data_IF_227477052018
#
_entry.id   IF_227477052018
#
_cell.length_a   1.000
_cell.length_b   1.000
_cell.length_c   1.000
_cell.angle_alpha   90.00
_cell.angle_beta   90.00
_cell.angle_gamma   90.00
#
_symmetry.space_group_name_H-M   'P 1'
#
loop_
_entity.id
_entity.type
_entity.pdbx_description
1 polymer ?
#
# COMPACT_ATOMS: atom_id res chain seq x y z
N UNK A 1 25.86 10.72 8.71
CA UNK A 1 24.86 9.35 7.98
C UNK A 1 24.08 9.79 6.88
N UNK A 2 23.87 9.15 5.73
CA UNK A 2 22.65 9.07 4.78
C UNK A 2 21.47 9.08 5.26
N UNK A 3 21.10 8.40 6.31
CA UNK A 3 19.46 8.10 6.60
C UNK A 3 19.54 9.05 7.78
N UNK A 4 18.12 10.06 7.31
CA UNK A 4 17.61 10.64 8.59
C UNK A 4 17.21 10.42 10.01
N UNK A 5 17.33 11.09 11.02
CA UNK A 5 17.22 10.84 12.18
C UNK A 5 15.77 10.47 12.10
N UNK A 6 14.96 9.46 12.67
CA UNK A 6 13.80 8.87 12.80
C UNK A 6 12.69 9.83 13.13
N UNK A 7 11.79 10.02 12.67
CA UNK A 7 10.59 11.36 12.38
C UNK A 7 9.88 11.29 13.22
N UNK A 8 9.65 11.12 15.28
CA UNK A 8 9.04 10.93 15.87
C UNK A 8 7.25 11.24 16.18
N UNK A 9 7.14 12.66 15.34
CA UNK A 9 6.15 13.60 15.08
C UNK A 9 6.01 13.96 14.03
N UNK A 10 5.67 13.13 12.71
CA UNK A 10 5.09 12.97 11.56
C UNK A 10 3.63 14.08 11.20
N UNK A 11 3.91 14.86 10.06
CA UNK A 11 2.51 15.96 9.91
C UNK A 11 1.25 14.62 9.84
N UNK A 12 1.13 13.08 9.89
CA UNK A 12 -0.47 12.82 9.83
C UNK A 12 0.14 11.19 10.22
N UNK A 13 -0.76 10.40 10.58
CA UNK A 13 -0.20 9.08 11.63
C UNK A 13 -0.94 7.86 10.37
N UNK A 14 0.44 7.51 9.49
CA UNK A 14 0.03 6.45 9.26
C UNK A 14 0.17 4.76 10.02
N UNK A 15 -0.73 4.17 10.11
CA UNK A 15 -0.58 3.10 10.65
C UNK A 15 0.33 1.85 9.97
N UNK A 16 -0.44 1.45 8.79
CA UNK A 16 -0.05 0.54 7.68
C UNK A 16 0.10 0.61 6.46
N UNK A 17 0.51 -0.16 5.81
CA UNK A 17 -0.04 -0.73 4.56
C UNK A 17 -1.47 -0.87 4.80
N UNK A 18 -1.88 -1.06 3.63
CA UNK A 18 -3.32 -1.65 3.70
C UNK A 18 -3.51 -2.68 1.94
N UNK A 19 -3.38 -2.37 1.22
CA UNK A 19 -4.29 -2.55 -0.55
C UNK A 19 -2.95 -2.03 -1.27
N UNK A 20 -2.97 -2.94 -2.26
CA UNK A 20 -2.38 -2.26 -3.78
C UNK A 20 -3.30 -2.97 -4.54
N UNK A 21 -3.39 -2.10 -6.06
CA UNK A 21 -4.38 -2.32 -6.95
C UNK A 21 -3.29 -2.19 -8.08
N UNK A 22 -3.06 -3.39 -8.80
CA UNK A 22 -3.02 -3.69 -10.13
C UNK A 22 -3.60 -3.76 -11.07
N UNK A 23 -3.32 -2.71 -12.08
CA UNK A 23 -3.74 -3.07 -13.17
C UNK A 23 -3.16 -4.15 -14.16
N UNK A 24 -4.38 -4.81 -14.81
CA UNK A 24 -3.83 -6.31 -14.93
C UNK A 24 -4.61 -6.41 -16.31
N UNK A 25 -4.22 -7.01 -17.71
CA UNK A 25 -4.47 -7.12 -19.39
C UNK A 25 -5.40 -8.12 -19.27
N UNK A 26 -5.33 -9.33 -18.45
CA UNK A 26 -6.18 -10.35 -18.66
C UNK A 26 -7.14 -11.20 -17.34
N UNK A 27 -8.26 -10.42 -16.46
CA UNK A 27 -8.36 -11.01 -15.25
C UNK A 27 -8.63 -11.89 -15.13
N UNK A 28 -9.18 -13.04 -16.12
CA UNK A 28 -9.53 -14.30 -16.09
C UNK A 28 -8.06 -15.33 -15.49
N UNK A 29 -6.90 -14.72 -16.10
CA UNK A 29 -5.37 -15.17 -16.30
C UNK A 29 -5.19 -14.85 -14.73
N UNK A 30 -5.23 -13.32 -14.38
CA UNK A 30 -5.03 -12.69 -12.93
C UNK A 30 -5.90 -13.76 -11.69
N UNK A 31 -6.88 -14.03 -12.04
CA UNK A 31 -8.03 -14.70 -11.15
C UNK A 31 -7.44 -15.76 -10.83
N UNK A 32 -6.81 -16.95 -12.04
CA UNK A 32 -6.20 -17.98 -11.76
C UNK A 32 -5.20 -17.86 -11.10
N UNK A 33 -4.09 -17.29 -11.10
CA UNK A 33 -2.95 -16.72 -10.62
C UNK A 33 -3.23 -16.64 -8.96
N UNK A 34 -3.57 -15.39 -8.44
CA UNK A 34 -3.88 -14.80 -7.23
C UNK A 34 -4.74 -15.52 -6.29
N UNK A 35 -6.06 -16.25 -6.71
CA UNK A 35 -6.85 -17.39 -6.64
C UNK A 35 -6.57 -18.43 -6.39
N UNK A 36 -6.84 -18.92 -7.81
CA UNK A 36 -6.77 -20.34 -7.48
C UNK A 36 -5.41 -21.04 -7.38
N UNK A 37 -4.10 -20.29 -7.58
CA UNK A 37 -2.98 -20.43 -7.37
C UNK A 37 -2.36 -20.39 -6.25
N UNK A 38 -2.64 -18.87 -5.49
CA UNK A 38 -2.02 -18.40 -4.66
C UNK A 38 -2.75 -18.55 -3.37
N UNK A 39 -3.96 -18.83 -3.54
CA UNK A 39 -5.23 -19.07 -2.84
C UNK A 39 -5.92 -17.94 -1.78
N UNK A 40 -5.99 -16.32 -2.45
CA UNK A 40 -6.51 -15.73 -1.98
C UNK A 40 -7.84 -15.16 -2.12
N UNK A 41 -8.82 -14.61 -0.97
CA UNK A 41 -10.10 -15.27 -0.87
C UNK A 41 -10.75 -14.04 -1.83
N UNK A 42 -11.29 -14.43 -2.73
CA UNK A 42 -12.40 -13.05 -3.86
C UNK A 42 -13.56 -12.52 -2.34
N UNK A 43 -13.80 -11.22 -2.41
CA UNK A 43 -14.34 -10.87 -1.61
C UNK A 43 -15.74 -10.01 -2.22
N UNK A 44 -15.08 -9.44 -3.35
CA UNK A 44 -16.04 -8.74 -5.06
C UNK A 44 -15.40 -9.41 -5.96
N UNK A 45 -16.30 -9.66 -6.94
CA UNK A 45 -15.26 -10.05 -8.39
C UNK A 45 -17.08 -9.19 -9.36
N UNK A 46 -16.52 -8.39 -10.57
CA UNK A 46 -17.32 -8.40 -11.40
C UNK A 46 -16.45 -8.04 -13.02
N UNK A 47 -17.36 -7.62 -13.99
CA UNK A 47 -16.44 -7.83 -15.50
C UNK A 47 -15.50 -6.36 -15.21
N UNK A 48 -15.00 -5.63 -14.90
CA UNK A 48 -14.09 -4.92 -14.36
C UNK A 48 -12.73 -4.94 -13.37
N UNK A 49 -13.18 -5.83 -12.38
CA UNK A 49 -12.41 -5.83 -11.20
C UNK A 49 -12.72 -7.50 -10.32
N UNK A 50 -11.27 -7.32 -9.46
CA UNK A 50 -11.81 -8.46 -8.64
C UNK A 50 -11.34 -8.42 -7.24
N UNK A 51 -11.91 -8.19 -5.93
CA UNK A 51 -11.44 -7.77 -4.60
C UNK A 51 -10.94 -9.25 -4.01
N UNK A 52 -9.65 -8.87 -3.64
CA UNK A 52 -8.96 -10.20 -2.68
C UNK A 52 -8.93 -9.83 -1.53
N UNK A 53 -8.48 -10.67 -0.49
CA UNK A 53 -7.75 -10.71 0.65
C UNK A 53 -7.39 -11.91 1.03
N UNK A 54 -6.39 -11.56 1.81
CA UNK A 54 -5.71 -12.94 2.61
C UNK A 54 -6.74 -13.30 4.00
N UNK A 55 -6.38 -14.55 4.32
CA UNK A 55 -6.91 -15.00 5.19
C UNK A 55 -6.69 -14.24 7.00
N UNK A 56 -5.55 -13.82 7.26
CA UNK A 56 -5.93 -12.81 8.37
C UNK A 56 -6.79 -11.71 8.37
N UNK A 57 -6.55 -11.34 6.94
CA UNK A 57 -7.44 -9.62 6.66
C UNK A 57 -8.52 -9.46 7.13
N UNK A 58 -8.87 -8.33 7.91
CA UNK A 58 -9.83 -7.95 8.47
C UNK A 58 -10.87 -7.15 7.63
N UNK A 59 -9.92 -6.11 7.18
CA UNK A 59 -10.74 -5.28 6.15
C UNK A 59 -11.02 -5.83 4.89
N UNK A 60 -12.17 -5.42 3.68
CA UNK A 60 -12.55 -6.15 2.91
C UNK A 60 -11.36 -6.73 1.93
N UNK A 61 -10.67 -5.69 1.42
CA UNK A 61 -9.53 -6.43 0.78
C UNK A 61 -8.38 -5.82 1.00
N UNK A 62 -6.82 -6.43 0.55
CA UNK A 62 -5.42 -6.11 0.64
C UNK A 62 -5.31 -6.02 -1.22
N UNK A 63 -5.92 -6.87 -2.13
CA UNK A 63 -5.37 -6.60 -3.24
C UNK A 63 -6.56 -6.27 -4.41
N UNK A 64 -6.46 -5.58 -4.97
CA UNK A 64 -7.48 -5.57 -6.34
C UNK A 64 -6.68 -5.20 -7.71
N UNK A 65 -7.31 -6.32 -8.29
CA UNK A 65 -6.98 -6.69 -9.94
C UNK A 65 -8.29 -5.85 -10.66
N UNK A 66 -7.71 -5.07 -11.56
CA UNK A 66 -8.07 -3.96 -12.47
C UNK A 66 -8.05 -4.50 -13.63
N UNK A 67 -8.90 -4.52 -14.54
CA UNK A 67 -8.84 -4.30 -15.99
C UNK A 67 -8.55 -3.71 -16.79
N UNK A 68 -7.11 -3.59 -17.31
CA UNK A 68 -6.72 -2.20 -18.24
C UNK A 68 -5.73 -2.77 -19.63
N UNK A 69 -5.57 -1.97 -20.17
CA UNK A 69 -4.62 -2.29 -21.47
C UNK A 69 -3.37 -2.47 -21.37
N UNK A 70 -2.80 -2.15 -19.83
CA UNK A 70 -1.36 -2.46 -19.60
C UNK A 70 -1.33 -2.82 -18.40
N UNK A 71 -0.08 -3.77 -17.89
CA UNK A 71 0.03 -3.84 -16.36
C UNK A 71 0.91 -3.27 -15.79
N UNK A 72 0.54 -2.39 -14.75
CA UNK A 72 1.23 -1.83 -13.84
C UNK A 72 0.69 -1.57 -12.38
N UNK A 73 1.23 -1.54 -11.01
CA UNK A 73 1.22 -0.83 -9.76
C UNK A 73 -0.04 0.60 -10.10
N UNK A 74 -0.69 0.27 -9.89
CA UNK A 74 -1.82 1.40 -10.05
C UNK A 74 -1.97 2.10 -9.13
N UNK A 75 -2.30 1.78 -7.77
CA UNK A 75 -1.79 2.45 -6.71
C UNK A 75 -1.63 1.67 -5.60
N UNK A 76 -0.89 2.41 -4.44
CA UNK A 76 0.34 1.62 -2.99
C UNK A 76 -1.04 2.66 -2.00
N UNK A 77 -1.51 1.62 -1.22
CA UNK A 77 -2.75 2.09 -0.29
C UNK A 77 -2.09 2.24 0.88
N UNK A 78 -2.50 2.64 1.67
CA UNK A 78 -2.11 3.15 2.95
C UNK A 78 -3.36 3.22 4.14
N UNK A 79 -3.26 2.94 5.29
CA UNK A 79 -4.60 3.25 6.41
C UNK A 79 -3.79 4.27 7.12
N UNK A 80 -4.32 5.49 7.87
CA UNK A 80 -3.92 6.29 8.40
C UNK A 80 -4.90 5.97 9.66
N UNK A 81 -4.64 6.46 11.05
CA UNK A 81 -5.57 6.17 12.03
C UNK A 81 -6.63 6.72 12.26
N UNK A 82 -7.05 7.96 11.74
CA UNK A 82 -8.39 8.15 11.83
C UNK A 82 -8.92 9.61 10.57
N UNK A 83 -9.61 9.82 10.48
CA UNK A 83 -10.19 10.66 9.36
C UNK A 83 -9.63 12.24 9.26
N UNK A 84 -9.43 12.72 10.60
CA UNK A 84 -8.41 13.83 10.19
C UNK A 84 -7.15 13.81 10.30
N UNK A 85 -6.66 12.65 10.05
CA UNK A 85 -5.51 12.25 9.56
C UNK A 85 -5.02 12.46 7.93
N UNK A 86 -6.41 12.21 7.35
CA UNK A 86 -6.85 12.44 6.10
C UNK A 86 -6.33 14.17 5.55
N UNK A 87 -6.86 14.88 6.23
CA UNK A 87 -7.49 15.96 6.04
C UNK A 87 -5.69 16.67 6.47
N UNK A 88 -4.97 16.20 7.34
CA UNK A 88 -3.91 16.26 7.65
C UNK A 88 -2.64 15.69 6.27
N UNK A 89 -3.23 15.13 5.98
CA UNK A 89 -2.15 14.68 4.65
C UNK A 89 -2.08 15.32 3.40
N UNK A 90 -3.74 15.71 3.10
CA UNK A 90 -4.17 16.54 1.80
C UNK A 90 -3.47 18.06 2.07
N UNK A 91 -3.83 18.54 3.06
CA UNK A 91 -2.69 19.62 3.31
C UNK A 91 -0.88 19.56 3.63
N UNK A 92 -0.49 18.44 3.65
CA UNK A 92 0.90 18.29 4.17
C UNK A 92 1.21 17.63 2.61
N UNK A 93 0.33 16.85 1.76
CA UNK A 93 1.28 16.88 0.38
C UNK A 93 1.16 18.33 -0.34
N UNK A 94 -0.11 19.12 -0.70
CA UNK A 94 -0.26 20.20 -0.88
C UNK A 94 0.57 21.28 -0.59
N UNK A 95 1.35 21.30 0.61
CA UNK A 95 2.38 22.16 1.03
C UNK A 95 3.48 21.43 0.37
N UNK A 96 3.48 20.14 -0.11
CA UNK A 96 4.96 20.13 -1.11
C UNK A 96 4.54 20.12 -2.36
N UNK A 97 3.63 20.84 -3.22
CA UNK A 97 3.41 20.40 -4.28
C UNK A 97 2.82 19.30 -4.82
N UNK A 98 2.13 18.73 -4.02
CA UNK A 98 1.59 17.68 -4.64
C UNK A 98 0.12 17.83 -5.06
N UNK A 99 -0.46 17.28 -6.04
CA UNK A 99 -1.74 17.11 -6.13
C UNK A 99 -2.39 15.65 -5.35
N UNK A 100 -3.67 16.64 -4.51
CA UNK A 100 -4.45 15.49 -4.11
C UNK A 100 -5.40 15.69 -4.39
N UNK A 101 -6.49 14.52 -4.46
CA UNK A 101 -7.97 14.46 -5.13
C UNK A 101 -8.65 13.65 -3.94
N UNK A 102 -9.86 13.91 -3.62
CA UNK A 102 -10.88 13.24 -2.94
C UNK A 102 -11.33 12.33 -3.75
N UNK A 103 -11.34 10.53 -3.59
CA UNK A 103 -12.39 9.87 -4.49
C UNK A 103 -13.07 9.13 -3.54
N UNK A 104 -14.29 8.23 -4.74
CA UNK A 104 -14.79 7.31 -3.87
C UNK A 104 -14.17 6.16 -4.46
N UNK A 105 -14.43 4.83 -3.50
CA UNK A 105 -13.64 4.03 -3.58
C UNK A 105 -14.72 2.81 -3.13
N UNK A 106 -15.28 1.65 -3.90
CA UNK A 106 -16.29 0.78 -3.14
C UNK A 106 -15.11 0.16 -1.62
N UNK A 107 -16.07 0.07 -1.03
CA UNK A 107 -16.03 -1.13 0.45
C UNK A 107 -14.87 0.07 1.58
N UNK A 108 -14.75 1.09 1.22
CA UNK A 108 -13.95 2.22 1.57
C UNK A 108 -14.67 3.70 1.98
N UNK A 109 -14.25 4.13 2.93
CA UNK A 109 -14.74 5.39 3.51
C UNK A 109 -14.23 6.16 2.65
N UNK A 110 -14.08 7.58 3.05
CA UNK A 110 -13.18 8.47 2.07
C UNK A 110 -11.66 8.30 2.17
N UNK A 111 -11.23 8.54 0.55
CA UNK A 111 -9.61 8.21 0.26
C UNK A 111 -9.33 9.54 -0.51
N UNK A 112 -8.27 9.50 0.20
CA UNK A 112 -7.38 10.88 -0.18
C UNK A 112 -6.06 10.35 -0.97
N UNK A 113 -6.52 10.28 -2.76
CA UNK A 113 -5.20 9.84 -3.41
C UNK A 113 -4.76 10.89 -3.97
N UNK A 114 -3.03 10.67 -4.19
CA UNK A 114 -1.63 11.39 -4.36
C UNK A 114 -1.26 10.78 -4.79
N UNK A 115 0.33 11.64 -4.87
CA UNK A 115 1.73 10.60 -5.09
C UNK A 115 2.61 10.73 -4.37
N UNK A 116 3.68 10.22 -4.31
CA UNK A 116 5.19 10.38 -4.24
C UNK A 116 5.98 11.27 -4.62
N UNK A 117 7.15 12.07 -4.30
CA UNK A 117 7.95 12.41 -4.79
C UNK A 117 8.14 12.03 -6.36
N UNK A 118 8.36 10.64 -6.80
CA UNK A 118 8.79 10.51 -8.45
C UNK A 118 7.51 10.36 -9.15
N UNK A 119 6.11 10.00 -8.25
CA UNK A 119 5.02 10.31 -8.76
C UNK A 119 4.30 8.81 -8.55
N UNK A 120 4.97 7.76 -7.78
CA UNK A 120 4.34 6.49 -7.27
C UNK A 120 3.04 6.98 -6.57
N UNK A 121 1.85 6.41 -7.59
CA UNK A 121 0.63 6.63 -7.04
C UNK A 121 0.03 5.89 -5.64
N UNK A 122 -0.55 7.07 -4.48
CA UNK A 122 -0.80 6.79 -3.16
C UNK A 122 -1.97 6.68 -3.20
N UNK A 123 -2.34 6.18 -1.97
CA UNK A 123 -3.83 6.26 -1.35
C UNK A 123 -3.83 6.26 0.08
N UNK A 124 -4.50 6.94 0.58
CA UNK A 124 -4.96 6.94 2.40
C UNK A 124 -6.22 6.55 2.42
N UNK A 125 -6.98 6.01 3.71
CA UNK A 125 -7.54 6.07 3.92
C UNK A 125 -7.66 5.70 5.66
N UNK A 126 -9.36 5.97 5.95
CA UNK A 126 -9.08 5.57 7.55
C UNK A 126 -9.89 4.49 7.91
N UNK A 127 -10.86 4.01 6.93
CA UNK A 127 -12.36 3.93 7.27
C UNK A 127 -12.58 2.46 6.15
N UNK A 128 -12.68 1.36 6.41
CA UNK A 128 -13.07 0.16 5.28
C UNK A 128 -13.75 -0.68 5.52
N UNK A 129 -14.49 -1.00 5.27
CA UNK A 129 -15.87 -2.31 5.79
C UNK A 129 -14.81 -3.33 6.02
N UNK A 130 -15.28 -4.30 7.37
CA UNK A 130 -14.91 -5.33 7.79
C UNK A 130 -15.64 -6.54 7.42
N UNK A 131 -15.15 -7.74 7.41
CA UNK A 131 -15.65 -9.26 6.89
C UNK A 131 -15.48 -9.80 7.91
N UNK A 132 -15.83 -10.77 8.25
CA UNK A 132 -16.21 -11.84 8.88
C UNK A 132 -14.49 -12.50 9.26
N UNK A 133 -13.96 -12.76 10.55
CA UNK A 133 -12.69 -13.52 9.92
C UNK A 133 -12.64 -14.90 9.36
N UNK A 134 -11.96 -15.30 8.78
CA UNK A 134 -11.97 -16.74 8.01
C UNK A 134 -10.40 -17.38 8.66
N UNK A 135 -9.29 -16.84 8.88
CA UNK A 135 -7.93 -17.34 9.37
C UNK A 135 -8.57 -18.86 10.27
N UNK A 136 -9.35 -19.18 10.82
CA UNK A 136 -10.02 -20.90 11.37
C UNK A 136 -10.82 -21.66 10.66
N UNK A 137 -11.18 -20.99 9.31
CA UNK A 137 -11.77 -21.70 8.19
C UNK A 137 -10.97 -22.08 7.73
N UNK A 138 -10.63 -23.42 7.94
CA UNK A 138 -9.07 -24.32 7.43
C UNK A 138 -9.71 -25.37 6.34
N UNK A 139 -11.30 -25.26 6.04
CA UNK A 139 -11.38 -25.38 4.99
C UNK A 139 -11.19 -24.78 3.56
N UNK A 140 -10.80 -23.35 3.96
CA UNK A 140 -11.04 -22.72 2.73
C UNK A 140 -9.13 -22.30 2.28
N UNK A 141 -8.14 -23.35 3.16
CA UNK A 141 -6.75 -23.09 3.01
C UNK A 141 -6.73 -24.12 1.46
N UNK A 142 -5.98 -22.80 0.84
CA UNK A 142 -6.02 -23.39 -0.40
C UNK A 142 -4.28 -23.04 -0.91
N UNK A 143 -3.48 -23.33 -1.92
CA UNK A 143 -2.42 -23.06 -2.86
C UNK A 143 -1.68 -22.60 -1.58
N UNK A 144 -1.15 -21.53 -1.48
CA UNK A 144 0.31 -21.12 -0.50
C UNK A 144 -0.38 -20.41 1.16
N UNK A 145 -1.48 -19.65 1.10
CA UNK A 145 -2.52 -20.16 2.01
C UNK A 145 -1.72 -18.42 2.34
N UNK A 146 -1.88 -17.66 1.48
CA UNK A 146 -1.66 -16.20 2.05
C UNK A 146 -2.32 -15.37 3.92
N UNK A 147 -1.64 -15.36 4.47
CA UNK A 147 -2.04 -14.84 5.90
C UNK A 147 -2.10 -13.18 5.80
N UNK A 148 -1.49 -12.48 5.45
CA UNK A 148 -1.22 -11.22 5.39
C UNK A 148 -1.33 -10.35 3.80
N UNK A 149 -1.09 -9.24 3.85
CA UNK A 149 -0.34 -8.35 3.04
C UNK A 149 0.62 -7.68 3.81
N UNK A 150 1.99 -7.69 3.44
CA UNK A 150 3.37 -7.37 4.20
C UNK A 150 3.82 -6.19 3.61
N UNK A 151 4.46 -5.72 2.59
CA UNK A 151 5.25 -4.50 2.05
C UNK A 151 4.93 -4.61 0.67
N UNK A 152 5.30 -3.13 0.21
CA UNK A 152 5.59 -2.96 -1.28
C UNK A 152 6.74 -2.78 -1.18
N UNK A 153 7.57 -2.85 -2.79
CA UNK A 153 8.69 -2.50 -2.69
C UNK A 153 8.99 -1.64 -4.09
N UNK A 154 9.36 -0.46 -4.11
CA UNK A 154 9.32 0.18 -5.19
C UNK A 154 10.82 0.81 -5.85
N UNK A 155 10.93 0.43 -7.13
CA UNK A 155 12.31 1.23 -7.61
C UNK A 155 11.98 2.49 -7.40
N UNK A 156 13.15 3.03 -7.14
CA UNK A 156 13.29 4.71 -7.23
C UNK A 156 14.64 5.24 -7.95
N UNK A 157 14.86 6.15 -9.02
CA UNK A 157 15.28 7.13 -9.34
C UNK A 157 16.91 7.28 -8.65
N UNK A 158 16.42 7.76 -7.06
CA UNK A 158 17.14 8.84 -6.22
C UNK A 158 16.46 8.27 -4.79
N UNK A 159 17.41 6.76 -3.95
CA UNK A 159 16.91 6.21 -3.12
C UNK A 159 17.04 7.35 -1.24
N UNK A 160 18.44 8.27 -1.88
CA UNK A 160 18.55 8.93 -0.67
C UNK A 160 17.51 9.89 -0.64
N UNK A 161 16.83 10.10 -1.60
CA UNK A 161 15.56 11.44 -1.82
C UNK A 161 13.81 10.66 -1.43
N UNK A 162 14.31 9.08 -1.82
CA UNK A 162 12.89 8.31 -1.59
C UNK A 162 12.70 7.75 0.07
N UNK A 163 14.25 7.66 0.58
CA UNK A 163 14.15 7.80 2.40
C UNK A 163 13.99 9.54 2.76
N UNK A 164 14.56 10.12 2.59
CA UNK A 164 14.35 11.27 2.83
C UNK A 164 12.61 11.85 3.14
N UNK A 165 11.81 11.37 1.73
CA UNK A 165 10.51 12.15 1.61
C UNK A 165 9.45 10.56 2.55
N UNK A 166 9.64 9.65 2.38
CA UNK A 166 9.42 8.66 3.81
C UNK A 166 9.68 8.80 4.71
N UNK A 167 10.53 9.14 5.28
CA UNK A 167 10.95 9.37 6.39
C UNK A 167 10.14 10.56 7.30
N UNK A 168 10.03 11.90 6.28
CA UNK A 168 9.24 13.14 6.45
C UNK A 168 7.43 13.11 7.14
N UNK A 169 6.89 11.73 6.29
CA UNK A 169 5.81 11.48 6.73
C UNK A 169 5.94 9.57 7.87
N UNK A 170 6.81 9.71 8.23
CA UNK A 170 6.61 8.58 9.56
C UNK A 170 7.19 7.74 9.58
N UNK A 171 8.11 6.84 8.21
CA UNK A 171 8.53 5.90 8.23
C UNK A 171 10.25 5.40 8.67
N UNK A 172 10.58 4.75 9.45
CA UNK A 172 11.82 4.52 10.02
C UNK A 172 12.32 3.68 9.01
N UNK A 173 13.79 3.86 8.70
CA UNK A 173 14.72 2.93 8.18
C UNK A 173 14.77 1.55 8.66
N UNK A 174 14.97 0.66 8.75
CA UNK A 174 14.84 -0.05 9.26
C UNK A 174 16.41 -1.61 9.11
N UNK A 175 16.98 -1.28 7.92
CA UNK A 175 18.04 -1.86 7.26
C UNK A 175 18.11 -0.97 5.96
N UNK A 176 19.25 -0.79 5.57
CA UNK A 176 19.74 -0.50 4.36
C UNK A 176 20.97 -0.87 3.55
N UNK A 177 21.07 -0.80 2.22
CA UNK A 177 22.63 -1.02 1.50
C UNK A 177 23.11 0.39 0.99
N UNK A 178 24.54 0.41 1.04
CA UNK A 178 24.72 1.79 0.60
C UNK A 178 26.45 1.06 -0.36
N UNK A 179 26.60 1.73 -1.58
CA UNK A 179 27.28 1.96 -2.21
C UNK A 179 29.10 2.18 -0.99
N UNK A 180 30.23 1.85 -1.11
CA UNK A 180 31.04 2.14 -0.10
C UNK A 180 32.02 3.65 -0.59
N UNK A 181 32.26 3.85 -1.75
CA UNK A 181 33.00 4.66 -2.50
C UNK A 181 32.21 6.09 -2.05
N UNK A 182 31.05 6.32 -2.86
CA UNK A 182 29.75 7.13 -2.99
C UNK A 182 28.82 7.55 -1.25
N UNK A 183 28.90 6.55 -1.25
CA UNK A 183 28.12 6.36 0.45
C UNK A 183 26.31 7.06 -0.05
N UNK A 184 26.03 6.64 -1.43
CA UNK A 184 24.57 6.80 -1.81
C UNK A 184 23.87 5.27 -1.18
N UNK A 185 22.35 5.72 -1.09
CA UNK A 185 21.88 4.21 -0.75
C UNK A 185 21.43 4.00 -2.22
N UNK A 186 21.35 2.00 -2.50
CA UNK A 186 20.81 1.65 -3.56
C UNK A 186 19.75 0.70 -3.34
N UNK A 187 19.52 0.50 -1.91
CA UNK A 187 18.47 -0.02 -1.69
C UNK A 187 18.40 0.37 0.46
N UNK A 188 16.68 0.35 0.67
CA UNK A 188 16.31 0.85 1.87
C UNK A 188 14.87 0.03 2.78
N UNK A 189 14.87 -0.36 4.03
CA UNK A 189 13.88 -0.99 4.08
C UNK A 189 13.06 -0.01 5.32
N UNK A 190 11.91 0.29 4.92
CA UNK A 190 11.39 1.40 6.29
C UNK A 190 10.08 0.43 6.35
N UNK A 191 9.57 1.08 7.47
CA UNK A 191 8.34 0.44 8.08
C UNK A 191 7.61 1.75 9.31
N UNK A 192 6.06 1.46 9.44
CA UNK A 192 5.28 1.89 10.26
C UNK A 192 4.62 1.36 10.72
N UNK A 193 4.45 0.04 11.01
CA UNK A 193 4.21 -1.19 12.02
C UNK A 193 5.48 -1.94 12.57
N UNK A 194 5.04 -2.30 13.86
CA UNK A 194 5.74 -2.48 14.51
C UNK A 194 7.09 -1.93 15.28
N UNK A 195 7.25 -1.05 15.65
CA UNK A 195 7.57 0.10 16.30
C UNK A 195 7.38 0.00 17.68
#
# INVERSE_FOLDING_TARGET
MPIPPANLYPPFNIVRLSHVELNVTDLAWARAFYVDTLGLQVTHEDTGSIYLRALEERGHHCMILKKADSASANVLGFKVWDEHELDKASEWFQSKGRRTEWIERPYMGRVLRTSDLFGVPLEFYAKMDRLAPIHQKYKLYHGVKPLRIDHFNCFAPDVDKAVAFYNAIGFRVTEYTEDDVSKRLWAAWMHRKGG
#
